data_IF_321988168421
#
_entry.id   IF_321988168421
#
_cell.length_a   1.000
_cell.length_b   1.000
_cell.length_c   1.000
_cell.angle_alpha   90.00
_cell.angle_beta   90.00
_cell.angle_gamma   90.00
#
_symmetry.space_group_name_H-M   'P 1'
#
loop_
_entity.id
_entity.type
_entity.pdbx_description
1 polymer ?
#
# COMPACT_ATOMS: atom_id res chain seq x y z
N UNK A 1 17.35 -9.33 3.81
CA UNK A 1 16.41 -8.32 3.27
C UNK A 1 17.11 -7.28 3.14
N UNK A 2 17.09 -6.89 1.68
CA UNK A 2 17.54 -4.95 1.51
C UNK A 2 17.06 -4.41 2.22
N UNK A 3 15.97 -3.87 3.25
CA UNK A 3 15.65 -3.10 3.81
C UNK A 3 14.22 -2.32 3.01
N UNK A 4 14.08 -2.65 1.99
CA UNK A 4 13.27 -2.06 1.29
C UNK A 4 11.94 -2.16 2.24
N UNK A 5 11.54 -0.84 2.28
CA UNK A 5 9.93 -1.38 2.80
C UNK A 5 8.75 -0.97 1.89
N UNK A 6 7.87 -1.49 1.65
CA UNK A 6 6.49 -0.95 1.13
C UNK A 6 5.62 0.02 1.47
N UNK A 7 5.39 0.85 0.83
CA UNK A 7 4.28 2.21 1.06
C UNK A 7 3.00 1.69 0.98
N UNK A 8 2.04 1.71 1.77
CA UNK A 8 0.41 2.22 1.37
C UNK A 8 0.18 3.40 1.66
N UNK A 9 0.08 4.75 0.07
CA UNK A 9 -0.80 5.28 0.57
C UNK A 9 -1.96 5.97 0.50
N UNK A 10 -2.29 7.18 1.59
CA UNK A 10 -3.63 7.16 1.93
C UNK A 10 -4.19 8.41 1.03
N UNK A 11 -3.09 8.77 0.66
CA UNK A 11 -3.38 10.45 0.17
C UNK A 11 -2.23 10.67 -1.04
N UNK A 12 -1.99 11.34 -2.09
CA UNK A 12 -1.10 11.98 -2.86
C UNK A 12 -1.15 13.34 -3.59
N UNK A 13 -0.62 14.11 -3.49
CA UNK A 13 -0.73 15.27 -4.05
C UNK A 13 0.61 16.06 -4.84
N UNK A 14 0.55 16.54 -6.00
CA UNK A 14 1.79 17.05 -6.91
C UNK A 14 1.78 18.80 -6.66
N UNK A 15 2.78 19.39 -6.10
CA UNK A 15 2.14 20.78 -6.10
C UNK A 15 3.70 21.63 -6.59
N UNK A 16 3.10 22.29 -7.61
CA UNK A 16 4.31 23.08 -8.39
C UNK A 16 3.73 24.61 -8.09
N UNK A 17 4.23 25.82 -8.05
CA UNK A 17 3.67 27.16 -8.18
C UNK A 17 4.55 28.18 -8.76
N UNK A 18 3.87 28.93 -9.27
CA UNK A 18 4.32 29.46 -10.81
C UNK A 18 3.96 30.81 -10.33
N UNK A 19 5.21 31.82 -10.38
CA UNK A 19 4.49 33.28 -10.60
C UNK A 19 4.15 34.11 -11.85
N UNK A 20 3.97 35.41 -11.36
CA UNK A 20 3.20 35.86 -12.73
C UNK A 20 4.27 36.09 -13.84
N UNK A 21 5.41 35.81 -14.25
CA UNK A 21 5.64 35.87 -15.12
C UNK A 21 6.24 34.24 -15.74
N UNK A 22 5.33 32.86 -14.92
CA UNK A 22 5.42 31.83 -15.32
C UNK A 22 6.99 31.08 -14.85
N UNK A 23 7.60 31.60 -13.72
CA UNK A 23 9.05 31.02 -13.31
C UNK A 23 8.39 30.13 -11.81
N UNK A 24 8.80 29.37 -11.83
CA UNK A 24 8.85 28.19 -10.71
C UNK A 24 9.19 29.05 -9.08
N UNK A 25 8.28 28.92 -8.71
CA UNK A 25 8.58 29.43 -7.44
C UNK A 25 9.07 28.23 -5.91
N UNK A 26 9.99 29.21 -5.42
CA UNK A 26 10.12 27.60 -4.33
C UNK A 26 9.65 28.38 -2.90
N UNK A 27 9.28 27.00 -2.00
CA UNK A 27 9.57 27.69 -0.19
C UNK A 27 10.07 28.29 0.38
N UNK A 28 10.08 29.47 0.86
CA UNK A 28 11.16 29.69 1.96
C UNK A 28 11.31 28.23 3.46
N UNK A 29 12.62 28.02 3.59
CA UNK A 29 12.63 26.96 4.18
C UNK A 29 12.35 27.32 5.62
N UNK A 30 12.54 28.88 5.84
CA UNK A 30 12.40 29.35 7.10
C UNK A 30 10.68 29.41 7.60
N UNK A 31 10.12 29.37 6.55
CA UNK A 31 8.54 29.73 6.36
C UNK A 31 7.34 28.78 5.49
N UNK A 32 7.69 27.14 6.30
CA UNK A 32 7.30 26.13 5.33
C UNK A 32 5.68 26.35 4.98
N UNK A 33 5.24 25.50 3.38
CA UNK A 33 4.29 25.77 3.43
C UNK A 33 3.26 24.55 4.31
N UNK A 34 2.12 25.39 4.48
CA UNK A 34 1.07 23.87 5.14
C UNK A 34 0.33 23.65 4.43
N UNK A 35 0.43 21.97 4.18
CA UNK A 35 -0.24 21.10 3.15
C UNK A 35 -1.38 19.94 3.87
N UNK A 36 -2.33 20.43 3.43
CA UNK A 36 -3.63 19.38 3.93
C UNK A 36 -4.01 18.56 2.68
N UNK A 37 -3.54 17.40 2.75
CA UNK A 37 -3.73 16.22 1.64
C UNK A 37 -5.73 15.74 2.24
N UNK A 38 -6.59 15.42 1.15
CA UNK A 38 -7.65 14.43 1.88
C UNK A 38 -7.43 12.90 2.03
N UNK A 39 -7.57 12.39 2.84
CA UNK A 39 -7.93 11.06 2.83
C UNK A 39 -8.87 10.29 2.31
N UNK A 40 -9.31 9.75 1.46
CA UNK A 40 -10.12 8.98 0.66
C UNK A 40 -10.59 7.90 0.92
N UNK A 41 -11.53 7.96 2.29
CA UNK A 41 -12.30 6.60 2.77
C UNK A 41 -11.90 5.15 1.97
N UNK A 42 -11.86 5.08 0.29
CA UNK A 42 -11.26 3.50 -0.17
C UNK A 42 -9.86 3.02 0.50
N UNK A 43 -9.19 4.13 1.19
CA UNK A 43 -7.70 3.51 1.45
C UNK A 43 -7.83 3.22 3.05
N UNK A 44 -9.34 3.19 3.55
CA UNK A 44 -8.98 2.54 5.48
C UNK A 44 -9.72 0.92 4.98
N UNK A 45 -9.23 -0.06 5.60
CA UNK A 45 -10.11 -0.80 6.14
C UNK A 45 -10.58 -0.90 7.61
N UNK A 46 -11.71 -1.69 8.10
CA UNK A 46 -12.25 -1.67 9.10
C UNK A 46 -11.10 -1.59 10.32
N UNK A 47 -9.52 -2.64 10.09
CA UNK A 47 -8.95 -2.55 10.96
C UNK A 47 -7.60 -1.73 10.81
N UNK A 48 -7.57 -0.63 9.95
CA UNK A 48 -6.88 0.70 9.81
C UNK A 48 -7.15 1.97 9.42
N UNK A 49 -8.05 2.06 10.59
CA UNK A 49 -9.17 3.35 10.51
C UNK A 49 -8.15 4.46 11.17
N UNK A 50 -7.91 5.61 10.60
CA UNK A 50 -6.64 6.69 11.18
C UNK A 50 -8.06 7.42 11.66
N UNK A 51 -7.32 8.03 12.61
CA UNK A 51 -8.37 9.10 13.36
C UNK A 51 -7.52 10.38 13.87
N UNK A 52 -8.63 11.37 14.02
CA UNK A 52 -8.19 12.80 14.27
C UNK A 52 -6.68 12.45 15.35
N UNK A 53 -5.91 13.66 15.36
CA UNK A 53 -4.60 12.89 15.62
C UNK A 53 -3.51 11.84 15.42
N UNK A 54 -3.71 11.18 15.12
CA UNK A 54 -2.81 10.12 14.55
C UNK A 54 -2.05 10.87 13.82
N UNK A 55 -0.46 10.70 13.32
CA UNK A 55 0.16 11.04 13.04
C UNK A 55 1.13 9.71 12.40
N UNK A 56 1.51 10.44 10.85
CA UNK A 56 1.76 9.45 9.77
C UNK A 56 3.35 9.66 9.02
N UNK A 57 3.74 9.32 8.36
CA UNK A 57 5.41 9.81 7.60
C UNK A 57 4.77 10.44 6.20
N UNK A 58 5.45 11.72 6.12
CA UNK A 58 5.34 12.39 5.12
C UNK A 58 6.56 11.98 3.87
N UNK A 59 6.14 11.65 2.86
CA UNK A 59 7.14 10.99 1.73
C UNK A 59 7.43 12.37 0.63
N UNK A 60 8.49 12.77 0.19
CA UNK A 60 7.97 13.53 -1.03
C UNK A 60 9.20 12.62 -1.89
N UNK A 61 8.51 12.84 -3.52
CA UNK A 61 9.77 12.03 -4.08
C UNK A 61 10.95 12.84 -4.63
N UNK A 62 12.02 12.40 -4.52
CA UNK A 62 13.65 12.72 -5.38
C UNK A 62 13.50 12.37 -6.80
N UNK A 63 13.11 13.55 -7.61
CA UNK A 63 13.47 12.91 -9.51
C UNK A 63 14.75 12.51 -9.26
N UNK A 64 15.89 13.55 -8.85
CA UNK A 64 17.46 12.62 -8.84
C UNK A 64 17.62 11.54 -8.23
N UNK A 65 17.12 10.47 -8.02
CA UNK A 65 17.17 9.47 -7.05
C UNK A 65 16.44 8.68 -7.29
N UNK A 66 15.11 8.66 -8.03
CA UNK A 66 13.86 8.43 -8.22
C UNK A 66 13.14 7.58 -7.28
N UNK A 67 13.30 7.79 -5.95
CA UNK A 67 12.57 7.17 -4.43
C UNK A 67 12.21 7.93 -3.90
N UNK A 68 10.84 8.16 -3.08
CA UNK A 68 10.38 8.60 -2.27
C UNK A 68 11.12 8.18 -0.83
N UNK A 69 11.25 9.84 -0.93
CA UNK A 69 12.29 9.87 0.80
C UNK A 69 11.25 10.29 1.74
N UNK A 70 11.47 9.62 3.18
CA UNK A 70 10.57 9.82 4.08
C UNK A 70 11.45 11.35 4.58
N UNK A 71 11.09 12.66 5.17
CA UNK A 71 11.02 13.79 5.49
C UNK A 71 11.01 14.34 6.91
N UNK A 72 9.47 13.98 6.84
CA UNK A 72 8.88 14.25 8.47
C UNK A 72 7.49 13.53 8.76
N UNK A 73 6.72 14.17 10.15
CA UNK A 73 5.23 13.30 10.28
C UNK A 73 4.29 14.76 10.21
N UNK A 74 3.30 14.27 9.69
CA UNK A 74 2.13 14.50 9.20
C UNK A 74 0.99 14.13 10.36
N UNK A 75 -0.03 15.01 10.89
CA UNK A 75 -1.28 14.75 11.17
C UNK A 75 -2.17 14.69 10.94
N UNK A 76 -3.22 13.48 11.19
CA UNK A 76 -4.37 14.02 10.60
C UNK A 76 -4.99 14.51 11.16
N UNK A 77 -6.15 15.08 10.50
CA UNK A 77 -7.07 16.33 11.29
C UNK A 77 -8.26 16.47 10.58
N UNK A 78 -9.46 16.27 10.78
CA UNK A 78 -10.83 16.46 10.27
C UNK A 78 -11.63 17.59 10.03
N UNK A 79 -12.48 17.81 9.03
CA UNK A 79 -13.73 18.84 9.19
C UNK A 79 -14.93 17.84 8.94
N UNK A 80 -15.76 19.18 8.98
CA UNK A 80 -17.34 18.54 8.11
C UNK A 80 -17.28 17.99 6.84
N UNK A 81 -16.08 17.99 6.29
CA UNK A 81 -15.55 17.41 4.64
C UNK A 81 -14.76 16.07 4.85
N UNK A 82 -14.36 15.78 6.02
CA UNK A 82 -13.67 14.35 5.98
C UNK A 82 -12.45 14.23 6.74
N UNK A 83 -11.86 13.50 6.41
CA UNK A 83 -9.88 13.51 7.39
C UNK A 83 -9.19 13.79 6.25
N UNK A 84 -8.12 14.80 6.80
CA UNK A 84 -6.96 15.25 6.39
C UNK A 84 -5.59 15.13 6.66
N UNK A 85 -4.85 14.69 6.01
CA UNK A 85 -3.67 14.43 6.49
C UNK A 85 -2.85 16.41 6.23
N UNK A 86 -2.02 16.36 7.60
CA UNK A 86 -1.66 18.02 7.84
C UNK A 86 -0.11 18.00 7.74
N UNK A 87 0.26 18.44 7.25
CA UNK A 87 1.97 18.65 7.24
C UNK A 87 2.16 20.00 7.09
N UNK A 88 3.73 20.32 7.29
CA UNK A 88 4.54 21.47 6.75
C UNK A 88 5.54 20.86 5.72
N UNK A 89 5.44 21.52 4.60
CA UNK A 89 6.24 20.89 3.30
C UNK A 89 7.48 22.30 3.67
N UNK A 90 8.67 21.95 3.77
CA UNK A 90 9.92 22.98 3.11
C UNK A 90 10.43 23.23 1.77
N UNK A 91 9.43 22.47 0.90
CA UNK A 91 9.77 22.49 -0.38
C UNK A 91 8.29 22.23 -1.04
N UNK A 92 8.12 22.64 -2.68
CA UNK A 92 7.50 22.08 -3.16
C UNK A 92 7.63 20.60 -3.78
N UNK A 93 7.08 19.47 -4.12
CA UNK A 93 7.26 18.10 -4.33
C UNK A 93 6.14 17.45 -4.93
N UNK A 94 6.45 16.25 -5.11
CA UNK A 94 5.18 15.20 -5.05
C UNK A 94 5.63 14.91 -3.49
N UNK A 95 4.24 14.91 -2.86
CA UNK A 95 4.31 14.62 -1.37
C UNK A 95 2.71 13.41 -1.15
N UNK A 96 3.47 12.49 -0.87
CA UNK A 96 2.59 11.50 0.06
C UNK A 96 2.38 11.52 1.87
N UNK A 97 1.25 10.63 1.70
CA UNK A 97 1.09 10.19 3.28
C UNK A 97 1.25 8.78 3.39
N UNK A 98 1.96 8.25 3.35
CA UNK A 98 2.24 6.69 3.31
C UNK A 98 2.40 6.14 4.53
N UNK A 99 1.60 4.72 4.77
CA UNK A 99 2.60 3.99 6.13
C UNK A 99 3.23 3.03 5.09
N UNK A 100 5.10 2.97 5.93
CA UNK A 100 5.68 2.14 5.75
C UNK A 100 4.96 0.54 6.49
N UNK A 101 5.48 -0.66 5.70
CA UNK A 101 5.06 -1.47 6.32
C UNK A 101 6.12 -2.80 5.86
N UNK A 102 6.49 -4.03 7.07
CA UNK A 102 7.30 -4.71 6.70
C UNK A 102 6.49 -5.79 6.07
N UNK A 103 7.06 -5.96 4.34
CA UNK A 103 7.11 -7.03 3.66
C UNK A 103 7.00 -8.85 4.36
N UNK A 104 6.04 -9.65 4.33
CA UNK A 104 6.28 -11.16 4.55
C UNK A 104 5.63 -11.83 3.32
N UNK A 105 6.24 -12.70 3.33
CA UNK A 105 5.64 -13.79 2.31
C UNK A 105 4.94 -14.99 2.43
N UNK A 106 3.52 -15.11 1.94
CA UNK A 106 2.64 -16.45 2.11
C UNK A 106 3.05 -17.29 1.26
N UNK A 107 2.98 -18.53 1.32
CA UNK A 107 3.14 -19.70 0.46
C UNK A 107 2.32 -20.58 0.29
N UNK A 108 1.66 -21.40 -0.30
CA UNK A 108 1.24 -22.10 -0.35
C UNK A 108 0.75 -23.16 -1.46
N UNK A 109 0.14 -24.19 -1.74
CA UNK A 109 0.12 -24.69 -2.79
C UNK A 109 -1.49 -25.08 -3.31
N UNK A 110 -2.02 -25.08 -4.27
CA UNK A 110 -2.95 -25.20 -4.90
C UNK A 110 -3.14 -26.44 -5.55
N UNK A 111 -4.12 -27.61 -4.85
CA UNK A 111 -4.43 -28.92 -5.34
C UNK A 111 -5.71 -29.12 -5.88
N UNK A 112 -5.90 -29.70 -6.59
CA UNK A 112 -7.56 -30.40 -7.81
C UNK A 112 -8.07 -31.11 -6.46
N UNK A 113 -9.34 -31.35 -6.54
CA UNK A 113 -10.16 -32.11 -5.66
C UNK A 113 -9.60 -33.96 -5.26
N UNK A 114 -8.74 -34.64 -5.74
CA UNK A 114 -8.04 -35.61 -6.36
C UNK A 114 -7.00 -35.53 -5.64
N UNK A 115 -6.20 -34.12 -5.44
CA UNK A 115 -4.69 -34.07 -4.79
C UNK A 115 -3.50 -33.53 -5.51
N UNK A 116 -4.13 -33.82 -6.80
CA UNK A 116 -3.32 -33.35 -8.09
C UNK A 116 -2.76 -32.01 -7.99
N UNK A 117 -1.46 -31.06 -8.35
CA UNK A 117 -1.00 -30.11 -8.23
C UNK A 117 -1.71 -29.46 -9.40
N UNK A 118 -1.75 -28.01 -8.78
CA UNK A 118 -2.81 -27.07 -10.31
C UNK A 118 -1.79 -25.99 -10.60
N UNK A 119 -1.60 -26.49 -12.09
CA UNK A 119 -0.57 -25.48 -12.68
C UNK A 119 -1.07 -24.10 -12.97
N UNK A 120 -0.54 -23.06 -13.45
CA UNK A 120 -1.10 -21.34 -13.85
C UNK A 120 -2.48 -21.20 -12.95
N UNK A 121 -2.35 -21.53 -11.84
CA UNK A 121 -3.86 -20.92 -11.20
C UNK A 121 -3.24 -20.24 -10.93
N UNK A 122 -3.93 -18.54 -11.12
CA UNK A 122 -3.99 -17.68 -10.29
C UNK A 122 -4.59 -17.21 -9.05
N UNK A 123 -3.82 -16.88 -8.11
CA UNK A 123 -3.76 -16.71 -6.57
C UNK A 123 -3.93 -15.35 -6.16
N UNK A 124 -4.87 -15.05 -5.56
CA UNK A 124 -5.34 -13.34 -4.93
C UNK A 124 -5.06 -14.06 -3.54
N UNK A 125 -3.64 -12.88 -2.92
CA UNK A 125 -4.22 -12.71 -1.56
C UNK A 125 -4.26 -11.31 -1.17
N UNK A 126 -5.31 -11.32 -0.50
CA UNK A 126 -6.13 -10.01 -0.15
C UNK A 126 -6.19 -9.53 1.32
N UNK A 127 -5.26 -8.77 1.58
CA UNK A 127 -4.95 -8.39 2.97
C UNK A 127 -6.17 -7.27 3.34
N UNK A 128 -6.14 -6.71 4.29
CA UNK A 128 -6.52 -5.15 5.10
C UNK A 128 -6.42 -3.78 3.44
N UNK A 129 -4.51 -4.57 3.82
CA UNK A 129 -4.13 -2.99 2.99
C UNK A 129 -3.73 -3.46 1.53
N UNK A 130 -3.03 -4.72 1.43
CA UNK A 130 -2.55 -5.32 0.23
C UNK A 130 -2.90 -6.11 -0.30
N UNK A 131 -3.13 -6.08 -1.50
CA UNK A 131 -3.39 -7.16 -2.45
C UNK A 131 -2.47 -7.39 -3.78
N UNK A 132 -1.93 -9.00 -3.62
CA UNK A 132 -1.21 -9.34 -4.44
C UNK A 132 -1.60 -10.20 -5.22
N UNK A 133 -1.51 -10.54 -6.77
CA UNK A 133 -1.49 -11.48 -7.23
C UNK A 133 -0.81 -12.01 -8.03
N UNK A 134 -0.43 -13.70 -7.57
CA UNK A 134 0.80 -14.37 -8.37
C UNK A 134 -0.18 -15.62 -9.06
N UNK A 135 0.72 -16.40 -9.82
CA UNK A 135 0.80 -17.87 -10.76
C UNK A 135 1.23 -19.10 -10.32
N UNK A 136 0.50 -19.95 -9.99
CA UNK A 136 1.26 -21.56 -9.29
C UNK A 136 2.42 -22.01 -10.45
N UNK A 137 3.35 -22.47 -9.70
CA UNK A 137 4.03 -23.10 -10.94
C UNK A 137 3.64 -24.69 -11.53
N UNK A 138 4.69 -25.22 -11.64
CA UNK A 138 4.22 -26.60 -12.45
C UNK A 138 4.09 -27.27 -11.02
N UNK A 139 4.51 -27.75 -9.78
CA UNK A 139 3.79 -28.05 -8.65
C UNK A 139 2.87 -27.53 -7.87
N UNK A 140 1.94 -26.41 -8.29
CA UNK A 140 1.40 -25.92 -8.11
C UNK A 140 1.37 -24.93 -6.79
N UNK A 141 3.00 -24.61 -6.32
CA UNK A 141 3.17 -23.46 -5.60
C UNK A 141 3.22 -22.40 -6.02
N UNK A 142 2.59 -21.36 -4.52
CA UNK A 142 3.12 -19.98 -4.97
C UNK A 142 3.27 -19.35 -3.56
N UNK A 143 3.82 -18.04 -4.13
CA UNK A 143 4.48 -17.20 -3.03
C UNK A 143 3.96 -16.21 -3.14
N UNK A 144 3.00 -15.28 -2.64
CA UNK A 144 2.64 -13.80 -2.67
C UNK A 144 3.40 -13.04 -1.33
N UNK A 145 3.68 -11.65 -1.90
CA UNK A 145 3.90 -10.61 -1.01
C UNK A 145 2.77 -10.32 -0.07
N UNK A 146 2.86 -10.07 1.41
CA UNK A 146 1.57 -10.17 2.00
C UNK A 146 2.70 -8.97 3.36
N UNK A 147 1.68 -8.28 4.08
CA UNK A 147 2.10 -7.39 5.33
C UNK A 147 1.85 -8.16 6.55
N UNK A 148 2.86 -7.74 7.56
CA UNK A 148 3.17 -8.69 8.69
C UNK A 148 1.82 -7.44 9.60
N UNK A 149 1.05 -8.41 10.17
CA UNK A 149 0.00 -7.91 11.10
C UNK A 149 -0.98 -7.99 10.85
N UNK A 150 -1.65 -8.47 9.03
CA UNK A 150 -2.72 -8.27 8.40
C UNK A 150 -3.43 -9.59 8.54
N UNK A 151 -4.47 -9.57 8.22
CA UNK A 151 -5.36 -10.97 8.40
C UNK A 151 -5.34 -11.11 6.63
N UNK A 152 -4.67 -12.03 5.79
CA UNK A 152 -4.96 -12.32 4.53
C UNK A 152 -5.74 -13.35 4.14
N UNK A 153 -6.69 -13.00 3.24
CA UNK A 153 -7.80 -14.18 2.51
C UNK A 153 -6.75 -14.64 1.15
N UNK A 154 -7.11 -15.64 0.88
CA UNK A 154 -6.10 -16.30 -0.33
C UNK A 154 -7.64 -17.13 -1.29
N UNK A 155 -7.79 -16.53 -2.30
CA UNK A 155 -8.40 -16.68 -3.51
C UNK A 155 -7.27 -17.15 -4.72
N UNK A 156 -7.86 -18.86 -4.95
CA UNK A 156 -7.49 -19.62 -6.65
C UNK A 156 -8.46 -20.20 -7.30
N UNK A 157 -8.00 -19.43 -8.77
CA UNK A 157 -8.95 -19.39 -9.81
C UNK A 157 -8.17 -20.50 -10.54
N UNK A 158 -8.58 -20.72 -11.74
CA UNK A 158 -8.38 -21.57 -12.90
C UNK A 158 -9.24 -21.75 -13.63
N UNK A 159 -8.61 -21.73 -14.86
CA UNK A 159 -9.73 -21.12 -15.99
C UNK A 159 -9.64 -22.83 -16.74
N UNK A 160 -10.89 -23.42 -16.59
CA UNK A 160 -10.99 -24.78 -17.53
C UNK A 160 -12.18 -24.98 -18.05
N UNK A 161 -11.97 -25.48 -19.14
CA UNK A 161 -12.99 -25.46 -20.06
C UNK A 161 -14.07 -24.56 -20.21
N UNK A 162 -13.44 -23.09 -20.46
CA UNK A 162 -14.54 -21.86 -20.65
C UNK A 162 -14.58 -21.12 -19.43
N UNK A 163 -14.50 -21.92 -18.20
CA UNK A 163 -15.28 -21.75 -16.71
C UNK A 163 -14.26 -21.11 -15.80
N UNK A 164 -14.36 -20.19 -15.03
CA UNK A 164 -13.68 -19.73 -13.72
C UNK A 164 -13.85 -20.69 -12.89
N UNK A 165 -12.99 -21.41 -11.75
CA UNK A 165 -13.64 -22.42 -10.87
C UNK A 165 -12.58 -21.45 -9.52
N UNK A 166 -13.13 -20.45 -8.97
CA UNK A 166 -12.58 -20.00 -7.89
C UNK A 166 -12.91 -20.96 -6.57
N UNK A 167 -11.92 -20.73 -5.17
CA UNK A 167 -11.64 -21.32 -4.46
C UNK A 167 -11.19 -20.66 -3.50
N UNK A 168 -12.30 -19.68 -2.55
CA UNK A 168 -11.65 -18.92 -0.91
C UNK A 168 -10.98 -19.87 -0.03
N UNK A 169 -9.89 -19.48 0.31
CA UNK A 169 -9.74 -19.85 1.88
C UNK A 169 -9.59 -18.73 2.73
N UNK A 170 -10.29 -18.96 3.86
CA UNK A 170 -10.82 -17.56 4.99
C UNK A 170 -9.09 -17.18 5.24
N UNK A 171 -9.59 -16.02 5.60
CA UNK A 171 -8.44 -14.86 6.18
C UNK A 171 -7.08 -16.22 7.39
N UNK A 172 -6.49 -15.60 7.45
CA UNK A 172 -5.34 -16.17 7.66
C UNK A 172 -4.69 -14.65 8.86
N UNK A 173 -3.69 -14.94 9.56
CA UNK A 173 -3.09 -13.75 10.60
C UNK A 173 -1.83 -13.97 9.73
N UNK A 174 -1.30 -13.15 9.50
CA UNK A 174 0.41 -13.35 9.44
C UNK A 174 0.85 -12.76 10.15
N UNK A 175 1.66 -13.49 10.78
CA UNK A 175 2.74 -12.90 12.17
C UNK A 175 3.93 -12.47 11.63
N UNK A 176 5.16 -12.22 12.19
CA UNK A 176 6.69 -11.94 11.73
C UNK A 176 7.25 -13.18 11.30
N UNK A 177 6.98 -14.55 10.97
CA UNK A 177 7.87 -15.68 11.11
C UNK A 177 6.99 -16.08 9.47
N UNK A 178 5.82 -15.48 9.28
CA UNK A 178 4.61 -15.94 8.09
C UNK A 178 4.10 -17.19 8.50
N UNK A 179 3.36 -17.08 7.97
CA UNK A 179 2.14 -18.37 7.79
C UNK A 179 2.88 -18.82 6.40
N UNK A 180 2.71 -20.67 6.59
CA UNK A 180 2.78 -21.87 5.46
C UNK A 180 1.53 -22.44 5.48
#
# INVERSE_FOLDING_TARGET
SDGSSQLVSYGMVDITLYGVDGEILTVNPDMPANIKIPITNGSLTEDYQLSVGDTQSTWSFSPEQGIWVEESVGTITGDENGLFFTFEAPHFSWWNCDQGFVPSCASGRVIDFVGFPVRSAEVTCAGGQTTSTVTTDEDGYYVCSVMVGDYVSFTASTFVGGRDWPKTKGAIFMDSEGSS
#
